data_IF_807807991433
#
_entry.id   IF_807807991433
#
_cell.length_a   1.000
_cell.length_b   1.000
_cell.length_c   1.000
_cell.angle_alpha   90.00
_cell.angle_beta   90.00
_cell.angle_gamma   90.00
#
_symmetry.space_group_name_H-M   'P 1'
#
loop_
_entity.id
_entity.type
_entity.pdbx_description
1 polymer ?
#
# COMPACT_ATOMS: atom_id res chain seq x y z
N UNK A 1 21.71 31.91 -8.88
CA UNK A 1 21.81 30.35 -8.93
C UNK A 1 20.66 30.77 -7.94
N UNK A 2 19.73 29.95 -8.59
CA UNK A 2 18.21 29.61 -7.53
C UNK A 2 18.43 28.31 -7.05
N UNK A 3 18.31 28.03 -5.47
CA UNK A 3 18.43 26.72 -4.84
C UNK A 3 17.46 25.72 -5.65
N UNK A 4 17.65 24.53 -5.89
CA UNK A 4 16.57 24.16 -6.03
C UNK A 4 15.54 23.58 -5.28
N UNK A 5 14.35 23.99 -5.84
CA UNK A 5 13.31 23.63 -5.04
C UNK A 5 13.06 22.55 -4.05
N UNK A 6 13.00 23.26 -2.85
CA UNK A 6 12.79 21.76 -1.80
C UNK A 6 11.47 21.32 -2.20
N UNK A 7 11.81 19.82 -2.35
CA UNK A 7 10.62 19.19 -2.53
C UNK A 7 9.94 18.50 -1.21
N UNK A 8 9.42 18.62 -0.81
CA UNK A 8 8.37 18.37 0.44
C UNK A 8 8.60 16.50 0.43
N UNK A 9 8.65 16.45 1.84
CA UNK A 9 9.44 15.02 1.91
C UNK A 9 8.03 14.51 2.12
N UNK A 10 7.91 13.03 1.58
CA UNK A 10 6.64 12.29 1.83
C UNK A 10 6.21 12.13 3.41
N UNK A 11 5.49 12.01 3.64
CA UNK A 11 5.24 11.59 5.70
C UNK A 11 4.19 10.49 5.15
N UNK A 12 4.57 9.02 6.12
CA UNK A 12 3.91 8.59 6.38
C UNK A 12 3.23 8.10 7.44
N UNK A 13 2.26 8.05 7.68
CA UNK A 13 1.41 7.52 9.45
C UNK A 13 -0.04 6.71 9.12
N UNK A 14 0.05 6.32 10.28
CA UNK A 14 -1.62 5.34 10.49
C UNK A 14 -2.74 6.25 10.35
N UNK A 15 -3.29 6.12 9.32
CA UNK A 15 -4.54 6.79 9.25
C UNK A 15 -5.65 6.70 10.64
N UNK A 16 -6.24 7.67 10.26
CA UNK A 16 -7.24 8.32 11.91
C UNK A 16 -8.74 8.30 10.37
N UNK A 17 -10.06 8.84 11.53
CA UNK A 17 -11.03 8.27 10.90
C UNK A 17 -11.52 9.43 10.44
N UNK A 18 -10.63 10.70 10.36
CA UNK A 18 -11.08 11.74 10.06
C UNK A 18 -10.72 11.73 8.27
N UNK A 19 -9.81 10.28 7.72
CA UNK A 19 -9.02 9.86 6.72
C UNK A 19 -9.86 9.30 6.13
N UNK A 20 -11.34 9.01 6.49
CA UNK A 20 -12.21 8.25 5.65
C UNK A 20 -12.90 8.58 4.44
N UNK A 21 -12.78 9.88 4.22
CA UNK A 21 -13.06 10.85 2.95
C UNK A 21 -12.11 10.14 1.77
N UNK A 22 -10.70 10.40 2.19
CA UNK A 22 -10.24 10.29 1.18
C UNK A 22 -9.51 9.12 1.14
N UNK A 23 -10.15 8.11 1.44
CA UNK A 23 -9.33 7.01 1.50
C UNK A 23 -10.56 6.14 1.03
N UNK A 24 -11.87 6.39 0.72
CA UNK A 24 -13.08 6.21 -0.13
C UNK A 24 -12.86 7.06 -1.10
N UNK A 25 -12.41 8.28 -1.32
CA UNK A 25 -12.35 8.74 -2.24
C UNK A 25 -10.98 8.04 -3.41
N UNK A 26 -9.84 7.98 -3.11
CA UNK A 26 -9.21 7.10 -3.85
C UNK A 26 -9.13 5.46 -4.04
N UNK A 27 -9.95 4.98 -3.21
CA UNK A 27 -10.39 3.98 -3.64
C UNK A 27 -11.28 3.73 -4.87
N UNK A 28 -12.01 4.24 -4.60
CA UNK A 28 -13.16 4.47 -6.08
C UNK A 28 -12.66 4.83 -7.56
N UNK A 29 -11.50 5.94 -7.17
CA UNK A 29 -10.37 6.34 -8.16
C UNK A 29 -9.95 5.60 -8.92
N UNK A 30 -9.08 5.08 -7.72
CA UNK A 30 -8.10 3.86 -8.26
C UNK A 30 -8.32 2.31 -8.32
N UNK A 31 -9.52 2.09 -8.53
CA UNK A 31 -10.24 0.61 -8.50
C UNK A 31 -11.48 0.14 -9.03
N UNK A 32 -11.24 -0.34 -10.60
CA UNK A 32 -12.41 -0.61 -10.78
C UNK A 32 -13.35 -1.76 -9.75
N UNK A 33 -12.60 -2.52 -9.53
CA UNK A 33 -13.71 -3.71 -9.04
C UNK A 33 -12.81 -3.87 -7.40
N UNK A 34 -13.54 -4.99 -6.38
CA UNK A 34 -12.95 -5.10 -5.79
C UNK A 34 -12.65 -4.19 -4.92
N UNK A 35 -13.40 -3.19 -4.64
CA UNK A 35 -12.66 -1.84 -3.81
C UNK A 35 -13.86 -1.96 -2.55
N UNK A 36 -12.41 -1.68 -1.31
CA UNK A 36 -13.03 -1.53 -0.15
C UNK A 36 -14.43 -0.75 -0.13
N UNK A 37 -15.31 -0.87 1.04
CA UNK A 37 -15.91 0.11 1.58
C UNK A 37 -15.13 1.26 2.64
N UNK A 38 -16.11 1.55 3.14
CA UNK A 38 -16.13 2.64 3.73
C UNK A 38 -16.29 1.80 5.61
N UNK A 39 -16.90 1.26 5.63
CA UNK A 39 -17.68 0.25 6.09
C UNK A 39 -16.26 -0.91 6.65
N UNK A 40 -15.66 -1.37 5.27
CA UNK A 40 -14.59 -2.07 5.58
C UNK A 40 -13.25 -1.57 6.15
N UNK A 41 -12.91 0.12 5.61
CA UNK A 41 -12.39 1.02 5.84
C UNK A 41 -12.20 1.36 7.52
N UNK A 42 -13.48 1.67 8.23
CA UNK A 42 -13.67 2.02 9.53
C UNK A 42 -13.47 0.81 10.42
N UNK A 43 -14.07 -0.91 10.21
CA UNK A 43 -13.52 -1.88 10.49
C UNK A 43 -11.59 -1.96 10.54
N UNK A 44 -11.11 -1.95 9.68
CA UNK A 44 -9.71 -2.23 9.65
C UNK A 44 -9.02 -0.85 10.95
N UNK A 45 -9.83 0.75 10.62
CA UNK A 45 -8.84 1.57 11.52
C UNK A 45 -8.83 1.07 13.11
N UNK A 46 -9.92 0.32 13.49
CA UNK A 46 -10.04 -0.22 14.59
C UNK A 46 -9.40 -1.82 14.81
N UNK A 47 -8.85 -2.41 13.61
CA UNK A 47 -8.65 -3.95 14.22
C UNK A 47 -7.14 -4.27 14.63
N UNK A 48 -7.01 -4.78 15.28
CA UNK A 48 -5.52 -4.88 15.69
C UNK A 48 -4.79 -5.50 14.75
N UNK A 49 -5.50 -6.50 13.99
CA UNK A 49 -5.12 -7.74 12.90
C UNK A 49 -4.59 -6.55 11.11
N UNK A 50 -5.08 -5.76 11.23
CA UNK A 50 -4.99 -4.17 10.25
C UNK A 50 -4.28 -3.41 10.55
N UNK A 51 -3.14 -2.56 9.42
CA UNK A 51 -2.88 -1.41 10.05
C UNK A 51 -3.17 -0.50 8.67
N UNK A 52 -4.15 0.37 8.53
CA UNK A 52 -3.86 1.46 7.14
C UNK A 52 -3.10 2.79 7.50
N UNK A 53 -2.04 2.58 5.96
CA UNK A 53 -1.05 4.15 6.47
C UNK A 53 -1.94 5.12 5.23
N UNK A 54 -1.52 6.13 5.59
CA UNK A 54 -1.81 7.41 4.96
C UNK A 54 -0.42 8.36 4.44
N UNK A 55 0.11 8.32 3.24
CA UNK A 55 1.04 9.29 3.02
C UNK A 55 0.58 10.34 2.78
N UNK A 56 1.41 11.75 2.83
CA UNK A 56 1.08 13.19 3.06
C UNK A 56 2.01 13.76 2.46
N UNK A 57 1.88 15.01 2.03
CA UNK A 57 2.86 16.16 2.03
C UNK A 57 2.44 17.34 2.15
N UNK A 58 3.41 18.56 3.03
CA UNK A 58 2.74 19.85 2.49
C UNK A 58 1.48 20.14 3.17
N UNK A 59 1.42 20.47 4.45
CA UNK A 59 0.05 20.64 5.34
C UNK A 59 -0.96 19.73 5.40
N UNK A 60 -0.50 18.72 5.52
CA UNK A 60 -1.40 17.28 5.25
C UNK A 60 -2.41 16.87 3.77
N UNK A 61 -1.29 17.07 2.97
CA UNK A 61 -2.16 17.02 1.68
C UNK A 61 -2.12 15.41 1.27
N UNK A 62 -3.04 15.10 1.10
CA UNK A 62 -3.31 13.47 0.86
C UNK A 62 -2.80 12.53 -0.39
N UNK A 63 -1.89 12.10 -0.07
CA UNK A 63 -1.34 11.43 -1.44
C UNK A 63 -1.07 10.09 -1.78
N UNK A 64 -1.97 9.13 -0.43
CA UNK A 64 -1.89 7.65 -1.30
C UNK A 64 -1.93 6.72 0.18
N UNK A 65 -2.54 5.83 0.06
CA UNK A 65 -2.57 4.78 1.11
C UNK A 65 -2.22 3.48 1.32
N UNK A 66 -1.96 2.87 2.20
CA UNK A 66 -1.35 1.31 2.53
C UNK A 66 -2.15 0.89 3.21
N UNK A 67 -2.53 -0.34 3.16
CA UNK A 67 -3.16 -1.78 3.40
C UNK A 67 -2.06 -3.12 4.32
N UNK A 68 -2.08 -3.23 5.29
CA UNK A 68 -1.03 -4.65 6.00
C UNK A 68 -2.33 -5.19 6.45
N UNK A 69 -2.06 -6.04 6.35
CA UNK A 69 -3.03 -7.33 7.42
C UNK A 69 -1.79 -8.39 8.31
N UNK A 70 -2.09 -8.67 9.26
CA UNK A 70 -1.42 -9.10 10.01
C UNK A 70 -2.13 -10.50 10.84
N UNK A 71 -1.60 -11.76 10.61
CA UNK A 71 -2.25 -13.00 11.32
C UNK A 71 -1.47 -13.83 12.09
N UNK A 72 -2.06 -14.10 13.46
CA UNK A 72 -1.66 -14.39 14.36
C UNK A 72 -1.01 -15.85 14.15
N UNK A 73 0.25 -16.07 14.95
CA UNK A 73 0.52 -17.55 14.51
C UNK A 73 1.31 -17.27 13.25
N UNK A 74 1.74 -16.41 12.41
CA UNK A 74 2.54 -16.04 11.39
C UNK A 74 3.81 -15.27 11.79
N UNK A 75 4.50 -15.08 10.98
CA UNK A 75 5.74 -14.38 10.83
C UNK A 75 5.87 -13.85 9.30
N UNK A 76 4.49 -13.28 8.58
CA UNK A 76 4.58 -12.91 7.27
C UNK A 76 3.00 -12.16 7.00
N UNK A 77 3.58 -10.94 7.17
CA UNK A 77 2.61 -9.88 7.00
C UNK A 77 2.53 -9.99 5.52
N UNK A 78 1.14 -9.33 5.66
CA UNK A 78 0.48 -8.73 3.73
C UNK A 78 0.54 -7.72 3.58
N UNK A 79 1.12 -6.85 2.34
CA UNK A 79 0.22 -5.66 2.22
C UNK A 79 -0.52 -5.91 1.41
N UNK A 80 -2.00 -5.80 1.82
CA UNK A 80 -2.90 -6.11 0.75
C UNK A 80 -3.68 -5.07 -0.20
N UNK A 81 -3.50 -3.84 0.56
CA UNK A 81 -3.61 -2.57 -0.99
C UNK A 81 -2.72 -1.30 -0.89
N UNK A 82 -2.24 -0.84 -1.80
CA UNK A 82 -1.53 0.30 -2.19
C UNK A 82 -2.11 1.25 -2.97
N UNK A 83 -2.54 2.22 -3.12
CA UNK A 83 -2.73 3.16 -4.03
C UNK A 83 -2.35 4.92 -3.61
N UNK A 84 -2.01 5.32 -4.84
CA UNK A 84 -1.68 7.00 -4.91
C UNK A 84 -2.21 7.80 -5.67
N UNK A 85 -2.30 9.36 -5.43
CA UNK A 85 -3.25 9.79 -6.12
C UNK A 85 -2.42 10.53 -7.32
N UNK A 86 -3.21 10.88 -8.37
CA UNK A 86 -2.56 11.33 -9.84
C UNK A 86 -1.37 12.12 -9.76
N UNK A 87 -1.50 13.05 -8.75
CA UNK A 87 -0.53 13.90 -8.00
C UNK A 87 0.79 13.17 -7.76
N UNK A 88 0.79 12.14 -7.05
CA UNK A 88 1.67 11.58 -5.85
C UNK A 88 2.43 10.98 -7.38
N UNK A 89 2.26 10.72 -8.36
CA UNK A 89 2.87 10.01 -8.81
C UNK A 89 4.42 9.69 -9.91
N UNK A 90 5.03 9.39 -9.67
CA UNK A 90 6.93 9.70 -9.84
C UNK A 90 7.16 10.70 -8.54
N UNK A 91 7.01 10.89 -7.48
CA UNK A 91 7.67 11.64 -5.89
C UNK A 91 7.89 10.59 -5.55
N UNK A 92 8.13 9.33 -5.44
CA UNK A 92 8.20 8.22 -4.39
C UNK A 92 7.61 7.69 -3.58
N UNK A 93 6.57 8.14 -3.69
CA UNK A 93 5.16 8.06 -2.63
C UNK A 93 4.54 6.25 -2.53
N UNK A 94 4.60 5.47 -3.51
CA UNK A 94 4.41 4.46 -3.27
C UNK A 94 5.59 3.69 -2.50
N UNK A 95 6.96 3.57 -2.87
CA UNK A 95 8.20 3.57 -2.13
C UNK A 95 7.77 3.76 -0.81
N UNK A 96 7.80 5.13 -0.78
CA UNK A 96 7.65 5.98 1.11
C UNK A 96 6.36 4.52 1.68
N UNK A 97 5.32 4.49 1.20
CA UNK A 97 4.12 3.19 1.52
C UNK A 97 4.88 2.06 1.77
N UNK A 98 5.41 1.45 0.83
CA UNK A 98 5.68 -0.12 0.87
C UNK A 98 7.02 -0.05 2.01
N UNK A 99 7.75 0.88 2.27
CA UNK A 99 8.92 1.02 3.43
C UNK A 99 8.22 1.37 4.83
N UNK A 100 7.02 1.75 4.87
CA UNK A 100 6.55 1.90 5.79
C UNK A 100 6.06 0.71 6.12
N UNK A 101 5.18 0.08 5.65
CA UNK A 101 4.47 -0.93 5.40
C UNK A 101 5.69 -2.01 6.24
N UNK A 102 6.73 -2.70 5.41
CA UNK A 102 8.01 -3.02 6.07
C UNK A 102 8.34 -2.84 7.68
N UNK A 103 8.69 -1.17 7.65
CA UNK A 103 8.94 -1.40 9.24
C UNK A 103 8.03 -1.34 10.31
N UNK A 104 6.77 -1.09 9.93
CA UNK A 104 5.53 -1.95 10.62
C UNK A 104 5.64 -3.23 10.87
N UNK A 105 5.86 -3.92 9.59
CA UNK A 105 5.84 -5.82 9.78
C UNK A 105 6.79 -6.50 10.34
N UNK A 106 7.87 -5.08 10.84
CA UNK A 106 9.11 -5.65 11.43
C UNK A 106 9.01 -4.95 13.08
N UNK A 107 8.15 -4.49 13.17
CA UNK A 107 8.13 -3.85 14.73
C UNK A 107 7.03 -4.73 15.18
N UNK A 108 6.35 -5.22 14.61
CA UNK A 108 5.15 -6.86 15.22
C UNK A 108 5.74 -8.09 14.83
N UNK A 109 7.12 -8.26 14.51
CA UNK A 109 8.15 -9.32 14.53
C UNK A 109 8.12 -10.34 13.06
N UNK A 110 7.50 -9.73 12.67
CA UNK A 110 7.51 -10.12 11.11
C UNK A 110 8.50 -10.34 10.20
N UNK A 111 8.65 -11.55 9.85
CA UNK A 111 9.78 -12.08 9.30
C UNK A 111 10.45 -11.41 7.12
N UNK A 112 9.19 -11.55 7.39
CA UNK A 112 8.71 -11.20 5.45
C UNK A 112 7.26 -10.31 5.50
N UNK A 113 7.07 -9.57 4.05
CA UNK A 113 6.01 -8.74 3.47
C UNK A 113 6.01 -9.91 1.92
N UNK A 114 4.74 -10.25 1.89
CA UNK A 114 3.82 -10.90 1.10
C UNK A 114 2.79 -9.95 0.06
N UNK A 115 2.77 -9.75 -1.09
CA UNK A 115 1.94 -8.95 -1.50
C UNK A 115 1.33 -9.58 -3.32
N UNK A 116 0.18 -9.22 -3.74
CA UNK A 116 0.05 -10.29 -4.94
C UNK A 116 -0.29 -8.61 -5.78
N UNK A 117 0.01 -8.95 -6.96
CA UNK A 117 -0.32 -7.17 -7.82
C UNK A 117 -0.77 -8.11 -9.14
N UNK A 118 -1.65 -7.32 -9.74
CA UNK A 118 -2.48 -8.03 -11.22
C UNK A 118 -1.17 -7.89 -12.12
N UNK A 119 -1.30 -8.97 -12.99
CA UNK A 119 0.01 -9.48 -14.51
C UNK A 119 -0.26 -8.16 -15.15
N UNK A 120 -0.76 -7.13 -14.84
CA UNK A 120 -0.95 -6.61 -16.45
C UNK A 120 -0.46 -5.16 -15.71
N UNK A 121 -0.21 -5.36 -14.32
CA UNK A 121 0.12 -3.62 -13.77
C UNK A 121 2.02 -3.70 -13.84
N UNK A 122 2.23 -3.28 -14.77
CA UNK A 122 3.65 -3.16 -15.65
C UNK A 122 4.45 -2.26 -14.44
N UNK A 123 3.83 -1.40 -13.89
CA UNK A 123 4.18 -0.42 -12.54
C UNK A 123 4.49 -0.64 -11.75
N UNK A 124 3.50 -1.45 -11.21
CA UNK A 124 3.67 -2.22 -9.89
C UNK A 124 4.46 -2.95 -9.57
N UNK A 125 4.57 -3.63 -11.02
CA UNK A 125 5.71 -4.94 -10.85
C UNK A 125 7.16 -4.62 -10.72
N UNK A 126 7.66 -3.43 -11.56
CA UNK A 126 8.68 -2.68 -11.55
C UNK A 126 8.95 -2.15 -10.35
N UNK A 127 8.22 -1.61 -9.62
CA UNK A 127 7.75 -0.93 -8.55
C UNK A 127 8.25 -1.98 -6.99
N UNK A 128 8.18 -3.06 -7.56
CA UNK A 128 8.05 -4.37 -6.45
C UNK A 128 9.52 -4.92 -6.09
N UNK A 129 9.65 -4.79 -7.42
CA UNK A 129 11.10 -5.94 -8.19
C UNK A 129 12.19 -4.69 -7.38
N UNK A 130 12.21 -2.95 -7.77
CA UNK A 130 13.21 -2.36 -7.65
C UNK A 130 13.60 -2.43 -5.85
N UNK A 131 12.05 -2.54 -5.26
CA UNK A 131 12.13 -2.35 -3.70
C UNK A 131 12.62 -4.13 -3.34
N UNK A 132 13.37 -4.81 -3.96
CA UNK A 132 13.44 -6.20 -3.52
C UNK A 132 12.69 -7.46 -3.30
N UNK A 133 11.81 -7.11 -3.70
CA UNK A 133 10.65 -8.37 -3.90
C UNK A 133 10.95 -9.23 -4.84
N UNK A 134 10.68 -10.47 -4.75
CA UNK A 134 10.76 -11.59 -5.63
C UNK A 134 9.67 -12.10 -5.98
N UNK A 135 9.37 -12.53 -7.17
CA UNK A 135 7.95 -13.44 -7.33
C UNK A 135 8.17 -14.78 -6.92
N UNK A 136 7.25 -15.40 -5.77
CA UNK A 136 6.95 -16.42 -5.59
C UNK A 136 6.17 -17.61 -6.34
N UNK A 137 4.91 -17.21 -6.98
CA UNK A 137 4.00 -17.65 -7.55
C UNK A 137 3.10 -17.19 -8.69
N UNK A 138 2.00 -17.59 -8.83
CA UNK A 138 1.15 -16.71 -9.22
C UNK A 138 -0.35 -17.75 -9.16
N UNK A 139 -1.54 -16.64 -9.01
CA UNK A 139 -3.00 -17.11 -8.44
C UNK A 139 -3.57 -16.92 -10.12
N UNK A 140 -4.08 -18.12 -10.74
CA UNK A 140 -4.97 -17.66 -12.13
C UNK A 140 -6.22 -17.06 -11.56
N UNK A 141 -6.76 -16.40 -12.37
CA UNK A 141 -8.19 -15.69 -11.89
C UNK A 141 -8.68 -15.25 -10.55
N UNK A 142 -7.56 -14.50 -9.95
CA UNK A 142 -7.08 -14.13 -9.12
C UNK A 142 -8.28 -13.01 -8.67
N UNK A 143 -8.43 -12.38 -9.59
CA UNK A 143 -9.22 -10.76 -9.50
C UNK A 143 -10.19 -11.25 -9.79
N UNK A 144 -11.86 -9.80 -9.54
CA UNK A 144 -13.13 -10.20 -10.14
C UNK A 144 -13.02 -10.12 -11.66
N UNK A 145 -12.30 -9.13 -12.64
CA UNK A 145 -12.54 -9.45 -13.87
C UNK A 145 -12.11 -11.03 -14.74
N UNK A 146 -11.17 -11.85 -14.00
CA UNK A 146 -10.70 -12.78 -14.74
C UNK A 146 -9.06 -12.89 -14.77
N UNK A 147 -8.46 -11.51 -14.33
CA UNK A 147 -7.06 -11.37 -14.41
C UNK A 147 -6.82 -12.00 -13.08
N UNK A 148 -5.14 -12.74 -14.01
CA UNK A 148 -4.61 -13.35 -13.07
C UNK A 148 -3.79 -12.46 -11.86
N UNK A 149 -2.95 -13.31 -10.98
CA UNK A 149 -2.25 -11.85 -9.71
C UNK A 149 -0.77 -12.82 -10.06
N UNK A 150 -0.30 -12.23 -9.93
CA UNK A 150 1.96 -12.28 -9.17
C UNK A 150 1.53 -12.16 -8.33
N UNK A 151 2.41 -13.31 -7.21
CA UNK A 151 2.50 -13.30 -5.79
C UNK A 151 4.08 -12.99 -5.74
N UNK A 152 4.21 -11.60 -4.59
CA UNK A 152 6.11 -11.91 -4.62
C UNK A 152 5.69 -11.20 -2.89
N UNK A 153 7.37 -11.50 -2.97
CA UNK A 153 7.78 -11.67 -0.93
C UNK A 153 8.95 -10.94 -0.91
N UNK A 154 9.54 -10.23 -0.02
CA UNK A 154 10.31 -9.90 0.60
C UNK A 154 10.97 -9.94 2.47
N UNK A 155 11.60 -10.55 2.40
CA UNK A 155 12.64 -11.02 3.50
C UNK A 155 13.11 -9.47 4.06
N UNK A 156 12.43 -9.34 5.40
CA UNK A 156 12.73 -8.06 5.91
C UNK A 156 13.80 -8.68 6.85
#
# INVERSE_FOLDING_TARGET
>A
MRPPPVTAAVRVRRAEVSDLDDLVALEESSFAQDRLSRAQYRKHLDSESALVLVASANHRRFLGTAVVFFRKGTTVARLYSIATTPQAQGKGVGSALVEASEDAARVRGCRSLRLEVRKDNAVAIRLYERLGYARIGEYANYYADGTDAFRFEKQL
#
